data_IF_259664990141
#
_entry.id   IF_259664990141
#
_cell.length_a   1.000
_cell.length_b   1.000
_cell.length_c   1.000
_cell.angle_alpha   90.00
_cell.angle_beta   90.00
_cell.angle_gamma   90.00
#
_symmetry.space_group_name_H-M   'P 1'
#
loop_
_entity.id
_entity.type
_entity.pdbx_description
1 polymer ?
#
# COMPACT_ATOMS: atom_id res chain seq x y z
N UNK A 1 18.75 -55.80 -24.71
CA UNK A 1 19.34 -55.67 -23.59
C UNK A 1 19.31 -54.08 -23.41
N UNK A 2 18.55 -52.99 -22.68
CA UNK A 2 17.04 -53.39 -22.17
C UNK A 2 16.68 -51.78 -22.15
N UNK A 3 15.66 -51.37 -23.08
CA UNK A 3 14.28 -51.00 -22.06
C UNK A 3 14.32 -49.56 -23.02
N UNK A 4 13.07 -49.47 -23.78
CA UNK A 4 12.07 -48.01 -23.73
C UNK A 4 11.34 -47.58 -22.85
N UNK A 5 11.22 -45.72 -22.27
CA UNK A 5 9.77 -45.55 -23.11
C UNK A 5 9.33 -44.22 -21.90
N UNK A 6 8.98 -43.10 -23.17
CA UNK A 6 7.94 -42.83 -23.17
C UNK A 6 7.72 -41.45 -21.59
N UNK A 7 8.11 -40.30 -21.58
CA UNK A 7 6.48 -39.68 -21.68
C UNK A 7 6.90 -37.98 -21.74
N UNK A 8 5.46 -37.28 -22.18
CA UNK A 8 5.65 -36.01 -22.21
C UNK A 8 4.76 -35.05 -21.27
N UNK A 9 5.46 -33.63 -21.46
CA UNK A 9 4.51 -32.92 -20.17
C UNK A 9 2.92 -32.91 -20.07
N UNK A 10 3.13 -32.69 -18.81
CA UNK A 10 1.76 -32.42 -18.01
C UNK A 10 1.38 -31.48 -17.52
N UNK A 11 0.34 -30.72 -17.93
CA UNK A 11 0.11 -29.34 -17.33
C UNK A 11 -1.23 -29.48 -16.45
N UNK A 12 -0.99 -28.71 -15.16
CA UNK A 12 -2.22 -27.68 -14.70
C UNK A 12 -3.11 -28.88 -13.38
N UNK A 13 -2.75 -28.55 -12.40
CA UNK A 13 -4.11 -28.62 -11.36
C UNK A 13 -3.73 -27.64 -10.25
N UNK A 14 -4.21 -25.99 -9.82
CA UNK A 14 -5.82 -25.82 -9.54
C UNK A 14 -5.81 -26.57 -7.82
N UNK A 15 -5.44 -25.55 -7.10
CA UNK A 15 -6.54 -25.20 -5.87
C UNK A 15 -5.90 -24.04 -5.15
N UNK A 16 -6.65 -22.64 -4.67
CA UNK A 16 -7.33 -22.99 -3.35
C UNK A 16 -8.51 -21.51 -3.98
N UNK A 17 -9.39 -22.51 -3.84
CA UNK A 17 -10.73 -20.80 -3.37
C UNK A 17 -10.71 -21.57 -1.97
N UNK A 18 -10.96 -20.50 -1.50
CA UNK A 18 -11.11 -20.62 0.24
C UNK A 18 -11.83 -19.10 0.52
N UNK A 19 -13.29 -19.35 0.24
CA UNK A 19 -14.17 -18.79 0.63
C UNK A 19 -13.87 -18.95 2.15
N UNK A 20 -14.50 -17.89 2.88
CA UNK A 20 -14.68 -17.76 4.46
C UNK A 20 -15.71 -16.85 4.83
N UNK A 21 -16.38 -16.99 4.55
CA UNK A 21 -18.10 -16.64 5.20
C UNK A 21 -18.08 -17.86 6.72
N UNK A 22 -17.87 -16.60 8.10
CA UNK A 22 -18.46 -17.02 9.11
C UNK A 22 -18.69 -15.93 10.00
N UNK A 23 -19.33 -15.47 10.11
CA UNK A 23 -20.01 -14.41 11.13
C UNK A 23 -20.08 -14.94 12.69
N UNK A 24 -19.66 -14.25 13.36
CA UNK A 24 -20.11 -14.57 14.91
C UNK A 24 -19.27 -12.74 15.59
N UNK A 25 -20.44 -12.71 15.89
CA UNK A 25 -20.47 -11.14 16.89
C UNK A 25 -19.72 -11.66 18.09
N UNK A 26 -18.80 -10.52 18.58
CA UNK A 26 -18.37 -10.36 20.02
C UNK A 26 -17.95 -9.32 20.31
N UNK A 27 -18.80 -8.35 21.16
CA UNK A 27 -18.74 -6.93 22.08
C UNK A 27 -17.03 -6.74 22.91
N UNK A 28 -16.47 -6.29 22.16
CA UNK A 28 -15.61 -5.67 22.81
C UNK A 28 -15.01 -4.23 22.13
N UNK A 29 -15.62 -3.15 23.38
CA UNK A 29 -14.73 -1.54 22.57
C UNK A 29 -13.53 -1.85 22.39
N UNK A 30 -12.78 -2.15 21.14
CA UNK A 30 -11.46 -1.86 20.94
C UNK A 30 -11.56 -0.82 20.45
N UNK A 31 -10.86 0.26 20.97
CA UNK A 31 -10.27 1.78 20.31
C UNK A 31 -9.41 1.33 19.58
N UNK A 32 -10.31 0.78 18.38
CA UNK A 32 -8.96 0.84 16.97
C UNK A 32 -8.26 1.86 16.98
N UNK A 33 -7.25 1.67 17.30
CA UNK A 33 -5.50 2.59 17.09
C UNK A 33 -5.91 2.21 15.76
N UNK A 34 -5.95 3.55 15.12
CA UNK A 34 -6.11 3.98 13.91
C UNK A 34 -4.35 3.51 13.55
N UNK A 35 -4.66 2.63 12.98
CA UNK A 35 -3.24 1.59 12.57
C UNK A 35 -2.95 2.43 10.96
N UNK A 36 -2.12 3.84 11.21
CA UNK A 36 -2.01 5.01 10.02
C UNK A 36 -1.42 3.62 9.31
N UNK A 37 -1.83 3.43 8.04
CA UNK A 37 -1.50 2.88 6.87
C UNK A 37 -0.74 3.19 5.99
N UNK A 38 0.61 2.29 6.40
CA UNK A 38 1.98 3.09 5.79
C UNK A 38 0.98 2.61 4.45
N UNK A 39 1.19 3.73 3.29
CA UNK A 39 0.78 4.08 2.09
C UNK A 39 2.03 3.11 1.26
N UNK A 40 1.49 2.23 0.93
CA UNK A 40 2.49 1.43 -0.15
C UNK A 40 2.20 1.50 -1.65
N UNK A 41 3.29 1.94 -2.40
CA UNK A 41 3.95 2.41 -3.57
C UNK A 41 4.55 1.14 -4.56
N UNK A 42 4.17 0.40 -4.21
CA UNK A 42 5.77 -1.15 -4.72
C UNK A 42 5.00 -1.18 -6.06
N UNK A 43 3.60 -1.24 -6.56
CA UNK A 43 3.41 -1.11 -7.65
C UNK A 43 3.95 -0.15 -8.93
N UNK A 44 3.73 0.97 -8.47
CA UNK A 44 4.84 2.05 -8.51
C UNK A 44 6.12 2.74 -8.97
N UNK A 45 6.66 1.95 -7.90
CA UNK A 45 8.30 1.64 -8.02
C UNK A 45 8.13 0.68 -9.05
N UNK A 46 7.48 -0.80 -9.09
CA UNK A 46 7.92 -1.30 -10.22
C UNK A 46 7.85 -0.92 -11.30
N UNK A 47 6.67 -0.14 -11.89
CA UNK A 47 6.71 0.71 -12.81
C UNK A 47 7.67 1.30 -13.17
N UNK A 48 8.19 2.27 -12.50
CA UNK A 48 9.10 3.06 -12.81
C UNK A 48 10.24 2.54 -13.46
N UNK A 49 10.32 1.56 -12.74
CA UNK A 49 11.74 0.82 -13.07
C UNK A 49 11.73 -0.27 -14.02
N UNK A 50 10.85 -0.55 -14.69
CA UNK A 50 10.57 -0.60 -15.39
C UNK A 50 11.34 -0.05 -16.91
N UNK A 51 10.88 1.01 -16.84
CA UNK A 51 11.12 2.00 -17.30
C UNK A 51 12.25 2.49 -17.85
N UNK A 52 13.11 2.30 -16.61
CA UNK A 52 14.70 3.21 -16.49
C UNK A 52 15.50 2.00 -16.86
N UNK A 53 15.23 0.50 -16.05
CA UNK A 53 16.09 -0.64 -15.56
C UNK A 53 15.63 -1.73 -15.95
N UNK A 54 14.75 -2.19 -17.14
CA UNK A 54 14.00 -3.55 -16.76
C UNK A 54 14.56 -4.50 -16.81
N UNK A 55 16.13 -4.97 -16.44
CA UNK A 55 16.61 -6.31 -16.18
C UNK A 55 17.26 -6.10 -14.46
N UNK A 56 16.76 -4.87 -13.82
CA UNK A 56 17.08 -4.56 -12.06
C UNK A 56 16.07 -5.28 -11.53
N UNK A 57 16.76 -6.36 -10.86
CA UNK A 57 15.18 -6.92 -9.69
C UNK A 57 15.85 -5.60 -8.30
N UNK A 58 14.56 -5.61 -7.47
CA UNK A 58 14.81 -4.69 -6.43
C UNK A 58 14.27 -5.75 -5.03
N UNK A 59 14.71 -5.59 -3.69
CA UNK A 59 14.40 -6.18 -2.79
C UNK A 59 13.16 -5.58 -1.89
N UNK A 60 12.34 -6.63 -1.75
CA UNK A 60 11.18 -6.02 -0.88
C UNK A 60 11.54 -5.08 0.24
N UNK A 61 12.84 -5.19 0.85
CA UNK A 61 13.41 -4.34 1.92
C UNK A 61 13.57 -2.92 1.27
N UNK A 62 14.07 -2.65 0.05
CA UNK A 62 14.57 -1.62 -0.96
C UNK A 62 12.93 -0.84 -0.65
N UNK A 63 12.11 -1.81 -1.53
CA UNK A 63 10.87 -0.73 -1.45
C UNK A 63 10.02 -0.66 -0.27
N UNK A 64 10.55 -1.23 1.14
CA UNK A 64 9.87 -0.52 2.35
C UNK A 64 10.67 0.67 2.34
N UNK A 65 11.85 0.46 2.29
CA UNK A 65 12.56 2.29 2.25
C UNK A 65 12.07 3.07 1.26
N UNK A 66 11.77 2.35 0.45
CA UNK A 66 11.28 3.08 -1.02
C UNK A 66 9.99 4.15 -0.64
N UNK A 67 9.09 3.12 0.40
CA UNK A 67 7.59 3.56 0.83
C UNK A 67 7.80 4.51 1.85
N UNK A 68 8.87 4.50 2.77
CA UNK A 68 9.06 5.10 4.19
C UNK A 68 9.46 6.72 3.54
N UNK A 69 10.44 6.41 2.33
CA UNK A 69 10.97 8.18 1.60
C UNK A 69 9.91 8.77 1.15
N UNK A 70 8.98 8.21 0.18
CA UNK A 70 8.07 8.84 -0.31
C UNK A 70 6.60 9.48 0.74
N UNK A 71 6.81 8.62 1.29
CA UNK A 71 5.48 8.79 2.60
C UNK A 71 6.52 10.42 3.25
N UNK A 72 7.31 10.36 3.55
CA UNK A 72 7.85 11.19 3.97
C UNK A 72 8.08 12.87 3.64
N UNK A 73 8.51 12.61 1.77
CA UNK A 73 8.49 13.58 1.20
C UNK A 73 6.66 14.05 0.94
N UNK A 74 5.71 13.50 0.89
CA UNK A 74 4.38 13.62 1.14
C UNK A 74 4.07 14.40 2.18
N UNK A 75 3.79 14.02 3.16
CA UNK A 75 4.19 14.70 4.49
C UNK A 75 4.25 16.03 4.23
N UNK A 76 6.24 16.16 3.74
CA UNK A 76 6.52 17.43 3.90
C UNK A 76 5.80 18.61 3.14
N UNK A 77 5.22 18.14 1.69
CA UNK A 77 4.85 18.82 0.71
C UNK A 77 2.92 19.21 1.02
N UNK A 78 2.55 18.57 1.73
CA UNK A 78 1.16 18.40 2.38
C UNK A 78 1.10 19.65 3.43
N UNK A 79 2.48 19.70 4.41
CA UNK A 79 2.69 20.47 5.64
C UNK A 79 2.76 21.76 5.25
N UNK A 80 3.87 21.83 4.08
CA UNK A 80 4.12 23.44 3.42
C UNK A 80 2.67 24.13 2.77
N UNK A 81 1.79 23.06 2.06
CA UNK A 81 0.67 23.81 1.61
C UNK A 81 0.03 23.79 1.96
N UNK A 82 -0.15 23.13 3.56
CA UNK A 82 -1.74 23.44 4.56
C UNK A 82 -0.94 24.54 5.10
N UNK A 83 0.14 25.02 5.29
CA UNK A 83 0.97 26.71 6.06
C UNK A 83 0.74 27.45 5.25
N UNK A 84 0.88 27.04 3.61
CA UNK A 84 0.73 28.67 2.79
C UNK A 84 -0.47 29.09 2.58
N UNK A 85 -1.48 27.94 2.63
CA UNK A 85 -2.98 28.39 2.20
C UNK A 85 -3.84 29.01 4.11
N UNK A 86 -3.05 28.23 5.16
CA UNK A 86 -3.29 29.12 6.56
C UNK A 86 -2.55 30.36 6.88
N UNK A 87 -1.42 31.09 5.73
CA UNK A 87 -1.35 32.11 6.15
C UNK A 87 -1.67 33.12 4.88
N UNK A 88 -2.07 32.33 3.98
CA UNK A 88 -3.28 33.27 2.77
C UNK A 88 -4.77 33.30 3.18
N UNK A 89 -5.28 32.38 3.80
CA UNK A 89 -6.72 32.05 4.64
C UNK A 89 -5.91 32.92 6.01
N UNK A 90 -5.91 34.34 6.35
CA UNK A 90 -5.48 34.37 8.02
C UNK A 90 -6.25 33.84 8.87
N UNK A 91 -6.26 34.07 10.08
CA UNK A 91 -6.64 32.97 11.61
C UNK A 91 -8.10 33.15 11.26
N UNK A 92 -8.93 33.79 10.41
CA UNK A 92 -10.31 33.92 11.06
C UNK A 92 -11.12 32.75 10.11
N UNK A 93 -11.16 31.50 9.97
CA UNK A 93 -11.95 30.76 8.95
C UNK A 93 -12.33 29.89 9.89
N UNK A 94 -12.11 29.18 11.11
CA UNK A 94 -12.40 28.49 11.92
C UNK A 94 -12.63 28.78 13.47
N UNK A 95 -13.17 29.62 13.46
CA UNK A 95 -14.45 30.15 14.56
C UNK A 95 -15.80 30.90 14.62
N UNK A 96 -15.94 30.08 13.21
CA UNK A 96 -17.84 30.35 12.87
C UNK A 96 -18.85 29.83 13.05
N UNK A 97 -18.92 28.18 13.58
CA UNK A 97 -19.76 27.15 13.84
C UNK A 97 -19.69 27.12 15.50
N UNK A 98 -19.97 27.98 16.36
CA UNK A 98 -20.58 27.83 17.42
C UNK A 98 -21.59 28.97 17.77
N UNK A 99 -23.01 28.41 17.68
CA UNK A 99 -23.82 29.69 17.67
C UNK A 99 -24.90 29.82 17.11
N UNK A 100 -26.37 28.73 16.43
CA UNK A 100 -27.23 28.75 16.63
C UNK A 100 -28.13 27.71 17.03
#
# INVERSE_FOLDING_TARGET
MEQNADNKPAAVEKNSTVGMDVDAVDKGKKTMKKQSKTLKFDKYIYEVLKQVHPDIAISGEALDMMNNIINRMMLKISEGSVKSINLRSGPSAIKGVVGQ
#
